data_IF_502883732744
#
_entry.id   IF_502883732744
#
_cell.length_a   1.000
_cell.length_b   1.000
_cell.length_c   1.000
_cell.angle_alpha   90.00
_cell.angle_beta   90.00
_cell.angle_gamma   90.00
#
_symmetry.space_group_name_H-M   'P 1'
#
loop_
_entity.id
_entity.type
_entity.pdbx_description
1 polymer ?
#
# COMPACT_ATOMS: atom_id res chain seq x y z
N UNK A 1 1.42 32.41 -12.68
CA UNK A 1 0.84 31.22 -12.55
C UNK A 1 0.29 29.65 -11.66
N UNK A 2 1.38 29.38 -11.11
CA UNK A 2 1.41 28.09 -10.67
C UNK A 2 1.29 28.46 -8.90
N UNK A 3 1.70 29.63 -8.81
CA UNK A 3 1.65 29.88 -6.84
C UNK A 3 -0.29 30.08 -6.86
N UNK A 4 -1.20 30.37 -7.46
CA UNK A 4 -2.53 30.00 -7.44
C UNK A 4 -3.00 29.08 -7.57
N UNK A 5 -2.41 28.00 -8.29
CA UNK A 5 -2.90 26.41 -8.40
C UNK A 5 -2.73 25.63 -6.86
N UNK A 6 -1.04 26.17 -6.74
CA UNK A 6 -0.80 25.70 -5.32
C UNK A 6 -2.03 26.20 -3.69
N UNK A 7 -2.23 27.14 -4.77
CA UNK A 7 -3.34 27.67 -3.01
C UNK A 7 -4.54 27.03 -3.21
N UNK A 8 -5.32 27.04 -4.09
CA UNK A 8 -5.91 26.12 -4.47
C UNK A 8 -6.76 24.53 -4.08
N UNK A 9 -5.50 23.94 -4.31
CA UNK A 9 -5.45 22.54 -3.79
C UNK A 9 -5.07 22.31 -2.50
N UNK A 10 -4.24 23.36 -1.55
CA UNK A 10 -4.21 23.27 -0.42
C UNK A 10 -5.29 23.76 -0.03
N UNK A 11 -6.39 24.62 -0.06
CA UNK A 11 -7.85 25.06 0.29
C UNK A 11 -8.82 23.71 0.01
N UNK A 12 -8.71 23.58 -1.26
CA UNK A 12 -9.66 22.01 -1.07
C UNK A 12 -9.26 20.82 -0.18
N UNK A 13 -8.02 20.65 0.27
CA UNK A 13 -7.29 19.66 0.84
C UNK A 13 -7.86 20.18 2.37
N UNK A 14 -8.19 21.07 3.00
CA UNK A 14 -8.00 21.64 4.17
C UNK A 14 -9.62 21.41 4.40
N UNK A 15 -10.68 22.39 3.26
CA UNK A 15 -11.78 21.79 3.18
C UNK A 15 -12.19 19.77 3.50
N UNK A 16 -11.77 19.33 2.89
CA UNK A 16 -11.73 18.10 2.54
C UNK A 16 -11.58 18.00 4.20
N UNK A 17 -11.12 17.79 5.05
CA UNK A 17 -10.64 17.77 6.55
C UNK A 17 -12.00 18.33 7.18
N UNK A 18 -12.88 19.15 6.81
CA UNK A 18 -13.52 19.83 7.43
C UNK A 18 -14.92 19.32 7.30
N UNK A 19 -15.39 18.64 6.00
CA UNK A 19 -15.99 17.83 5.41
C UNK A 19 -15.97 16.70 5.20
N UNK A 20 -15.68 15.35 5.55
CA UNK A 20 -15.41 14.12 5.13
C UNK A 20 -16.34 13.37 3.65
N UNK A 21 -17.63 13.79 4.18
CA UNK A 21 -18.92 13.33 3.26
C UNK A 21 -18.33 14.15 1.81
N UNK A 22 -17.72 15.20 1.75
CA UNK A 22 -17.92 15.95 0.83
C UNK A 22 -16.76 15.64 -0.50
N UNK A 23 -15.43 15.34 0.67
CA UNK A 23 -13.91 14.69 -0.07
C UNK A 23 -14.11 14.00 -0.39
N UNK A 24 -14.72 12.75 -0.32
CA UNK A 24 -14.66 11.29 -0.93
C UNK A 24 -15.21 11.24 -2.57
N UNK A 25 -16.12 12.38 -3.16
CA UNK A 25 -16.60 12.44 -4.39
C UNK A 25 -15.51 13.30 -5.38
N UNK A 26 -14.93 14.26 -4.74
CA UNK A 26 -14.09 15.06 -5.00
C UNK A 26 -13.06 15.40 -5.07
N UNK A 27 -12.25 13.96 -4.46
CA UNK A 27 -10.83 13.47 -4.83
C UNK A 27 -11.42 12.55 -6.33
N UNK A 28 -11.97 11.69 -5.88
CA UNK A 28 -11.73 10.66 -7.61
C UNK A 28 -12.30 11.50 -8.77
N UNK A 29 -12.47 13.11 -8.42
CA UNK A 29 -12.70 13.78 -10.17
C UNK A 29 -11.88 14.47 -10.20
N UNK A 30 -10.58 14.25 -9.59
CA UNK A 30 -9.42 14.77 -9.49
C UNK A 30 -8.57 14.07 -10.86
N UNK A 31 -8.42 13.98 -12.03
CA UNK A 31 -7.43 13.18 -12.69
C UNK A 31 -5.94 13.53 -12.44
N UNK A 32 -5.78 12.45 -11.06
CA UNK A 32 -4.38 12.33 -11.00
C UNK A 32 -3.43 11.54 -11.93
N UNK A 33 -2.45 11.94 -12.36
CA UNK A 33 -1.65 10.78 -13.09
C UNK A 33 -1.27 10.05 -12.29
N UNK A 34 -0.79 8.71 -13.12
CA UNK A 34 -0.82 7.10 -12.28
C UNK A 34 0.55 7.18 -11.31
N UNK A 35 1.82 7.65 -11.66
CA UNK A 35 2.59 7.93 -10.67
C UNK A 35 2.18 8.64 -9.33
N UNK A 36 1.21 9.84 -9.19
CA UNK A 36 0.73 10.60 -8.42
C UNK A 36 -0.20 9.78 -7.14
N UNK A 37 -1.67 8.88 -7.96
CA UNK A 37 -1.95 7.91 -7.40
C UNK A 37 -1.62 6.73 -6.83
N UNK A 38 -0.11 6.26 -7.49
CA UNK A 38 1.54 5.12 -7.16
C UNK A 38 1.55 5.99 -5.62
N UNK A 39 2.25 6.97 -5.54
CA UNK A 39 2.60 7.60 -4.88
C UNK A 39 1.39 8.08 -3.51
N UNK A 40 0.26 8.26 -3.99
CA UNK A 40 -0.61 8.61 -2.91
C UNK A 40 -0.94 6.74 -1.89
N UNK A 41 -0.94 6.07 -2.97
CA UNK A 41 -1.06 4.77 -2.50
C UNK A 41 0.13 4.45 -2.10
N UNK A 42 1.29 4.58 -1.93
CA UNK A 42 2.69 4.21 -1.10
C UNK A 42 2.64 5.27 0.04
N UNK A 43 1.84 6.31 0.39
CA UNK A 43 1.68 7.17 1.72
C UNK A 43 0.48 6.07 2.67
N UNK A 44 -0.25 6.08 2.24
CA UNK A 44 -1.52 5.13 2.74
C UNK A 44 -1.22 4.08 3.48
N UNK A 45 -0.37 3.08 2.33
CA UNK A 45 0.07 1.82 2.54
C UNK A 45 1.19 2.23 3.70
N UNK A 46 2.03 2.88 4.05
CA UNK A 46 3.32 3.33 4.91
C UNK A 46 2.72 3.55 6.50
N UNK A 47 1.50 4.36 6.23
CA UNK A 47 0.33 4.61 7.43
C UNK A 47 -0.23 3.93 8.17
N UNK A 48 -0.45 2.66 7.09
CA UNK A 48 -1.15 1.56 7.33
C UNK A 48 -0.22 0.88 8.22
N UNK A 49 1.06 0.45 7.47
CA UNK A 49 2.53 -0.56 8.23
C UNK A 49 2.86 0.15 9.51
N UNK A 50 2.73 1.83 9.30
CA UNK A 50 3.04 1.98 11.03
C UNK A 50 1.96 1.60 11.43
N UNK A 51 0.92 1.80 11.44
CA UNK A 51 -0.41 1.76 12.35
C UNK A 51 -0.26 0.05 13.21
N UNK A 52 -0.28 -0.73 11.83
CA UNK A 52 -0.59 -2.29 12.29
C UNK A 52 0.60 -2.82 12.73
N UNK A 53 1.97 -2.15 12.93
CA UNK A 53 3.40 -2.36 13.61
C UNK A 53 3.14 -1.86 14.97
N UNK A 54 2.72 -0.69 15.37
CA UNK A 54 2.23 -0.57 16.42
C UNK A 54 1.66 -1.13 17.46
N UNK A 55 -0.21 -1.40 16.76
CA UNK A 55 -1.09 -2.32 16.87
C UNK A 55 -0.17 -3.90 17.25
N UNK A 56 0.21 -4.07 16.31
CA UNK A 56 1.07 -5.35 17.01
C UNK A 56 2.20 -5.18 18.29
N UNK A 57 2.96 -3.94 18.47
CA UNK A 57 3.60 -4.09 19.35
C UNK A 57 2.92 -3.74 20.75
N UNK A 58 1.05 -3.02 20.68
CA UNK A 58 0.32 -3.06 21.58
C UNK A 58 0.39 -4.57 22.02
N UNK A 59 -0.17 -5.42 21.40
CA UNK A 59 -0.99 -6.83 21.78
C UNK A 59 0.38 -7.51 22.18
N UNK A 60 1.63 -7.02 22.15
CA UNK A 60 2.56 -8.21 22.23
C UNK A 60 2.87 -7.44 23.75
N UNK A 61 2.36 -5.85 24.44
CA UNK A 61 2.90 -5.52 25.37
C UNK A 61 1.21 -6.06 26.18
N UNK A 62 0.43 -5.80 26.06
CA UNK A 62 -0.09 -6.29 26.69
C UNK A 62 -0.57 -7.75 27.15
N UNK A 63 -0.32 -8.78 26.13
CA UNK A 63 -0.01 -9.74 26.44
C UNK A 63 1.41 -10.26 27.75
N UNK A 64 1.89 -9.07 27.67
CA UNK A 64 3.64 -9.36 28.63
C UNK A 64 3.13 -9.32 29.93
N UNK A 65 1.89 -8.66 30.38
CA UNK A 65 1.20 -8.23 31.69
C UNK A 65 1.92 -7.09 31.98
N UNK A 66 3.14 -6.21 31.90
CA UNK A 66 3.68 -5.34 32.29
C UNK A 66 3.45 -4.43 33.12
N UNK A 67 3.54 -4.12 34.03
CA UNK A 67 2.55 -2.67 34.69
C UNK A 67 2.81 -1.50 33.84
N UNK A 68 3.75 -0.93 33.21
CA UNK A 68 3.92 0.07 32.72
C UNK A 68 3.76 0.51 31.56
N UNK A 69 3.62 1.86 31.55
CA UNK A 69 2.74 2.76 30.66
C UNK A 69 3.46 2.63 28.85
N UNK A 70 2.61 1.97 28.24
CA UNK A 70 3.06 1.42 26.85
C UNK A 70 3.80 2.84 26.16
N UNK A 71 3.69 3.69 25.95
CA UNK A 71 4.54 4.72 25.21
C UNK A 71 5.78 4.89 25.71
N UNK A 72 5.88 4.83 27.27
CA UNK A 72 7.34 4.55 27.29
C UNK A 72 8.39 3.46 27.37
N UNK A 73 7.41 1.80 27.19
CA UNK A 73 8.25 0.78 27.38
C UNK A 73 7.83 -0.21 25.87
N UNK A 74 6.61 0.01 25.51
CA UNK A 74 6.38 -0.89 24.41
C UNK A 74 6.04 -0.28 23.42
N UNK A 75 6.38 1.43 23.04
CA UNK A 75 6.84 2.21 22.17
C UNK A 75 7.77 2.47 21.82
N UNK A 76 8.60 1.94 21.42
CA UNK A 76 10.57 1.69 20.93
C UNK A 76 10.72 2.61 19.82
N UNK A 77 10.93 3.78 20.44
CA UNK A 77 11.83 4.79 19.19
C UNK A 77 12.80 4.23 17.71
N UNK A 78 12.58 3.26 18.04
CA UNK A 78 13.47 1.99 16.91
C UNK A 78 12.32 2.09 15.62
N UNK A 79 11.14 1.66 16.60
CA UNK A 79 10.18 2.13 15.34
C UNK A 79 9.53 2.98 14.32
N UNK A 80 9.73 4.18 15.64
CA UNK A 80 9.50 5.15 14.39
C UNK A 80 11.03 5.59 13.65
N UNK A 81 12.07 5.34 13.91
CA UNK A 81 13.19 5.08 13.78
C UNK A 81 12.94 4.71 12.00
N UNK A 82 12.84 3.50 12.03
CA UNK A 82 12.69 2.50 11.07
C UNK A 82 11.81 3.12 10.05
N UNK A 83 10.81 3.19 10.38
CA UNK A 83 9.46 3.75 9.63
C UNK A 83 9.92 5.19 8.46
N UNK A 84 10.80 6.16 9.70
CA UNK A 84 11.37 7.32 9.01
C UNK A 84 12.39 6.71 7.77
N UNK A 85 13.52 5.78 8.43
CA UNK A 85 14.35 5.40 7.24
C UNK A 85 13.32 4.89 6.27
N UNK A 86 12.32 4.22 6.72
CA UNK A 86 11.50 3.38 5.21
C UNK A 86 11.23 4.57 3.79
N UNK A 87 10.65 5.68 4.89
CA UNK A 87 10.05 6.66 4.28
C UNK A 87 11.39 7.34 3.35
N UNK A 88 12.50 7.99 3.58
CA UNK A 88 13.14 8.58 3.03
C UNK A 88 14.52 7.36 2.41
N UNK A 89 14.17 5.75 2.37
CA UNK A 89 14.51 5.09 1.70
C UNK A 89 13.65 5.16 0.12
N UNK A 90 12.45 4.89 0.50
CA UNK A 90 11.66 4.42 -1.14
C UNK A 90 11.36 5.99 -1.49
N UNK A 91 11.65 7.22 -0.91
CA UNK A 91 11.84 8.28 -1.74
C UNK A 91 12.67 8.63 -2.44
N UNK A 92 14.06 8.31 -2.04
CA UNK A 92 15.28 8.29 -2.24
C UNK A 92 15.09 7.66 -3.84
N UNK A 93 14.83 6.14 -3.27
CA UNK A 93 14.67 5.37 -5.15
C UNK A 93 13.78 5.67 -6.04
N UNK A 94 12.50 6.53 -5.35
CA UNK A 94 11.61 6.60 -6.61
C UNK A 94 12.59 7.93 -7.55
N UNK A 95 13.13 8.57 -6.79
CA UNK A 95 14.09 10.04 -6.72
C UNK A 95 15.00 9.65 -8.23
N UNK A 96 15.60 8.38 -7.75
CA UNK A 96 16.56 8.03 -8.62
C UNK A 96 15.97 6.95 -9.68
N UNK A 97 14.90 6.25 -9.69
CA UNK A 97 14.10 6.19 -10.73
C UNK A 97 13.84 6.93 -11.76
N UNK A 98 13.45 8.16 -11.40
CA UNK A 98 13.15 8.88 -12.21
C UNK A 98 14.02 9.69 -12.63
N UNK A 99 15.16 10.17 -11.87
CA UNK A 99 16.13 10.88 -12.46
C UNK A 99 16.70 9.79 -13.98
N UNK A 100 16.95 8.36 -13.53
CA UNK A 100 17.48 7.65 -14.85
C UNK A 100 16.49 7.36 -15.80
N UNK A 101 15.50 7.60 -15.84
CA UNK A 101 14.12 7.70 -16.69
C UNK A 101 14.19 9.25 -17.32
N UNK A 102 15.00 10.19 -16.87
CA UNK A 102 15.09 11.58 -17.72
C UNK A 102 16.33 11.53 -18.14
N UNK A 103 17.39 10.91 -17.79
CA UNK A 103 18.89 11.10 -18.08
C UNK A 103 18.95 10.59 -19.16
N UNK A 104 18.16 9.11 -18.96
CA UNK A 104 18.54 7.88 -20.21
C UNK A 104 16.76 8.41 -21.42
N UNK A 105 16.53 8.89 -21.16
CA UNK A 105 14.99 9.25 -22.25
C UNK A 105 14.24 8.19 -22.08
N UNK A 106 14.17 6.91 -21.12
CA UNK A 106 13.48 5.83 -21.19
C UNK A 106 12.44 6.17 -21.43
N UNK A 107 11.76 5.26 -22.61
CA UNK A 107 10.25 5.75 -23.41
C UNK A 107 9.78 4.94 -22.50
N UNK A 108 8.50 5.18 -22.01
CA UNK A 108 7.40 4.14 -21.15
C UNK A 108 6.64 2.99 -22.35
N UNK A 109 6.48 2.12 -21.84
CA UNK A 109 6.16 0.99 -22.60
C UNK A 109 4.57 0.82 -22.80
N UNK A 110 3.60 0.39 -23.21
CA UNK A 110 2.38 0.38 -23.59
C UNK A 110 2.33 -1.05 -23.44
N UNK A 111 1.72 -1.88 -22.48
CA UNK A 111 1.23 -3.20 -22.59
C UNK A 111 -0.22 -3.10 -22.83
N UNK A 112 -0.49 -3.08 -24.56
CA UNK A 112 -1.99 -2.86 -24.63
C UNK A 112 -3.03 -3.88 -23.97
N UNK A 113 -2.37 -5.38 -24.14
CA UNK A 113 -3.10 -6.53 -23.69
C UNK A 113 -3.46 -6.15 -21.89
N UNK A 114 -2.59 -5.68 -21.32
CA UNK A 114 -2.61 -5.75 -19.97
C UNK A 114 -3.16 -4.82 -19.27
N UNK A 115 -2.73 -3.37 -19.61
CA UNK A 115 -3.10 -2.25 -19.24
C UNK A 115 -3.27 -0.89 -20.15
N UNK A 116 -4.58 -0.25 -19.70
CA UNK A 116 -4.84 0.72 -20.59
C UNK A 116 -3.78 1.93 -20.37
N UNK A 117 -2.72 1.68 -19.23
CA UNK A 117 -1.93 3.23 -19.16
C UNK A 117 -0.28 2.60 -19.46
N UNK A 118 0.22 3.86 -19.20
CA UNK A 118 1.82 3.69 -19.55
C UNK A 118 2.45 3.14 -18.58
N UNK A 119 3.13 2.25 -18.87
CA UNK A 119 4.02 1.66 -17.85
C UNK A 119 5.83 2.26 -17.79
N UNK A 120 6.02 3.27 -16.80
CA UNK A 120 7.18 3.76 -16.50
C UNK A 120 8.16 3.22 -15.35
N UNK A 121 9.21 3.17 -15.76
CA UNK A 121 9.89 2.81 -14.57
C UNK A 121 9.99 2.86 -13.67
N UNK A 122 9.36 4.63 -13.20
CA UNK A 122 9.13 5.07 -12.05
C UNK A 122 7.67 4.42 -11.28
N UNK A 123 7.21 4.30 -12.43
CA UNK A 123 5.90 3.59 -11.48
C UNK A 123 6.18 2.10 -11.54
N UNK A 124 6.54 1.19 -11.87
CA UNK A 124 7.32 0.07 -11.50
C UNK A 124 8.10 0.20 -9.60
N UNK A 125 9.04 1.05 -9.73
CA UNK A 125 9.14 1.08 -8.44
C UNK A 125 8.97 1.78 -7.45
N UNK A 126 7.60 2.36 -8.03
CA UNK A 126 6.35 2.88 -6.70
C UNK A 126 6.09 1.70 -6.53
N UNK A 127 5.67 0.85 -7.61
CA UNK A 127 4.72 -0.41 -7.52
C UNK A 127 5.68 -1.47 -6.27
N UNK A 128 6.67 -1.16 -6.68
CA UNK A 128 7.56 -2.36 -5.78
C UNK A 128 7.53 -1.78 -4.54
N UNK A 129 7.46 -0.56 -3.99
CA UNK A 129 8.06 -0.11 -2.46
C UNK A 129 6.27 0.04 -2.37
N UNK A 130 5.30 0.02 -2.80
CA UNK A 130 4.10 -0.94 -2.37
C UNK A 130 3.88 -2.13 -1.86
N UNK A 131 4.30 -2.82 -2.63
CA UNK A 131 4.31 -4.48 -2.60
C UNK A 131 5.17 -5.09 -1.38
N UNK A 132 6.48 -3.90 -1.00
CA UNK A 132 7.63 -4.44 0.57
C UNK A 132 6.41 -3.82 1.33
N UNK A 133 5.57 -3.14 1.41
CA UNK A 133 4.90 -2.41 2.61
C UNK A 133 3.77 -3.01 2.72
N UNK A 134 3.00 -3.85 1.74
CA UNK A 134 1.59 -4.75 2.06
C UNK A 134 2.17 -6.30 2.29
N UNK A 135 3.65 -6.44 1.97
CA UNK A 135 4.20 -7.40 2.63
C UNK A 135 4.79 -7.60 4.29
N UNK A 136 5.21 -6.49 4.93
CA UNK A 136 5.19 -5.96 6.06
C UNK A 136 3.81 -5.63 7.04
N UNK A 137 2.50 -5.18 6.45
CA UNK A 137 1.62 -5.61 6.94
C UNK A 137 1.21 -6.66 7.05
N UNK A 138 0.66 -7.97 5.94
CA UNK A 138 0.23 -8.81 6.17
C UNK A 138 1.41 -9.92 6.29
N UNK A 139 2.49 -9.84 6.74
CA UNK A 139 3.05 -11.00 6.52
C UNK A 139 3.77 -10.86 8.20
N UNK A 140 4.05 -9.34 8.29
CA UNK A 140 5.09 -9.28 9.75
C UNK A 140 3.86 -8.64 10.19
N UNK A 141 3.67 -7.81 10.54
CA UNK A 141 2.83 -7.37 11.58
C UNK A 141 1.88 -7.60 12.12
N UNK A 142 0.88 -7.80 11.18
CA UNK A 142 -0.96 -8.37 11.31
C UNK A 142 -1.04 -9.71 12.04
N UNK A 143 0.70 -10.81 11.88
CA UNK A 143 0.76 -12.16 12.62
C UNK A 143 1.06 -11.58 13.88
N UNK A 144 2.23 -10.99 14.04
CA UNK A 144 2.99 -10.20 15.33
C UNK A 144 1.61 -9.08 15.95
N UNK A 145 0.53 -9.06 15.63
CA UNK A 145 -0.98 -8.70 16.40
C UNK A 145 -1.64 -9.65 16.63
N UNK A 146 -1.53 -10.97 16.67
CA UNK A 146 -2.36 -12.01 16.92
C UNK A 146 -3.25 -12.71 15.94
N UNK A 147 -3.09 -11.09 14.52
CA UNK A 147 -3.88 -11.94 13.57
C UNK A 147 -3.30 -13.37 12.77
N UNK A 148 -3.82 -14.10 12.73
CA UNK A 148 -3.55 -15.67 12.08
C UNK A 148 -4.04 -15.98 10.50
N UNK A 149 -3.10 -14.89 10.19
CA UNK A 149 -3.79 -14.32 8.33
C UNK A 149 -2.81 -15.41 7.70
N UNK A 150 -1.98 -16.23 7.69
CA UNK A 150 -1.52 -17.24 7.29
C UNK A 150 -2.87 -18.47 6.93
N UNK A 151 -3.10 -18.74 8.63
CA UNK A 151 -4.80 -19.98 8.14
C UNK A 151 -5.64 -19.27 7.56
N UNK A 152 -6.48 -18.15 7.63
CA UNK A 152 -7.16 -17.37 6.88
C UNK A 152 -7.09 -17.50 5.86
N UNK A 153 -5.70 -17.43 5.22
CA UNK A 153 -4.90 -17.10 3.55
C UNK A 153 -5.04 -18.31 3.31
N UNK A 154 -4.81 -19.58 3.72
CA UNK A 154 -4.70 -20.80 3.13
C UNK A 154 -6.28 -21.47 3.14
N UNK A 155 -6.64 -20.88 4.05
CA UNK A 155 -8.48 -21.55 4.34
C UNK A 155 -9.34 -21.08 2.57
N UNK A 156 -9.35 -19.43 2.52
CA UNK A 156 -9.66 -18.86 1.50
C UNK A 156 -8.82 -19.25 0.14
N UNK A 157 -7.58 -19.77 -0.10
CA UNK A 157 -6.84 -20.24 -0.91
C UNK A 157 -6.77 -21.69 -1.34
N UNK A 158 -7.64 -22.64 0.34
CA UNK A 158 -7.45 -24.06 -0.59
C UNK A 158 -9.42 -23.81 -1.03
N UNK A 159 -10.36 -22.74 -0.44
CA UNK A 159 -11.73 -22.85 -1.19
C UNK A 159 -11.59 -22.36 -2.63
N UNK A 160 -10.54 -21.50 -2.73
CA UNK A 160 -10.78 -21.43 -4.23
C UNK A 160 -9.91 -22.28 -4.86
N UNK A 161 -9.14 -22.60 -4.84
CA UNK A 161 -8.64 -23.90 -5.67
C UNK A 161 -9.48 -25.18 -5.55
N UNK A 162 -10.58 -24.83 -4.30
CA UNK A 162 -11.78 -25.96 -4.48
C UNK A 162 -12.65 -25.90 -5.44
N UNK A 163 -12.60 -24.80 -6.13
CA UNK A 163 -13.85 -23.80 -6.09
C UNK A 163 -13.70 -24.04 -8.44
N UNK A 164 -12.16 -23.75 -8.15
CA UNK A 164 -11.74 -24.01 -9.70
C UNK A 164 -11.77 -25.29 -10.01
N UNK A 165 -11.07 -26.36 -9.33
CA UNK A 165 -11.34 -27.75 -9.33
C UNK A 165 -12.46 -28.24 -9.58
N UNK A 166 -13.86 -27.98 -8.98
CA UNK A 166 -14.73 -28.20 -9.01
C UNK A 166 -15.50 -27.17 -10.41
N UNK A 167 -15.46 -26.17 -10.72
CA UNK A 167 -15.40 -25.75 -12.06
C UNK A 167 -14.86 -26.75 -13.44
N UNK A 168 -14.04 -26.78 -13.22
CA UNK A 168 -12.68 -28.07 -14.14
C UNK A 168 -13.51 -29.49 -14.27
N UNK A 169 -13.80 -29.85 -12.90
CA UNK A 169 -14.41 -31.58 -13.22
C UNK A 169 -15.95 -31.36 -14.28
N UNK A 170 -16.55 -29.88 -13.83
CA UNK A 170 -17.84 -29.43 -14.32
C UNK A 170 -17.70 -29.35 -15.63
N UNK A 171 -16.45 -29.09 -16.07
CA UNK A 171 -16.67 -28.42 -17.66
C UNK A 171 -15.90 -29.64 -18.35
N UNK A 172 -14.83 -30.81 -17.83
CA UNK A 172 -14.67 -32.03 -18.19
C UNK A 172 -15.64 -32.96 -18.45
N UNK A 173 -15.98 -33.10 -17.49
CA UNK A 173 -17.32 -34.12 -17.39
C UNK A 173 -18.64 -33.65 -18.93
N UNK A 174 -18.82 -32.56 -19.14
CA UNK A 174 -19.71 -32.38 -20.66
C UNK A 174 -18.56 -32.27 -21.82
N UNK A 175 -17.74 -32.56 -22.48
CA UNK A 175 -16.86 -32.91 -22.93
C UNK A 175 -16.60 -34.36 -23.49
N UNK A 176 -17.31 -35.42 -22.72
CA UNK A 176 -17.13 -36.34 -22.92
C UNK A 176 -18.58 -37.36 -23.42
N UNK A 177 -19.45 -36.93 -23.22
CA UNK A 177 -20.70 -37.30 -23.95
C UNK A 177 -20.93 -36.81 -25.99
#
# INVERSE_FOLDING_TARGET
MELQNYKHHAFAFLTAVKKPAVAVPTVGMISLSDCQLGIFLLIILMLLDFITGVFASWVIWENSKVESKFWKYGFTSTRLRLSLVKCVTYFLFILCAFGIEYIFKIKSWKAENYTEHQITLTLITIAIACAIEFYSIFFENLPKAGFDIETKVKLIFSKFKKAVTSVKDLTNGDSST
#
